data_IF_981103601995
#
_entry.id   IF_981103601995
#
_cell.length_a   1.000
_cell.length_b   1.000
_cell.length_c   1.000
_cell.angle_alpha   90.00
_cell.angle_beta   90.00
_cell.angle_gamma   90.00
#
_symmetry.space_group_name_H-M   'P 1'
#
loop_
_entity.id
_entity.type
_entity.pdbx_description
1 polymer ?
#
# COMPACT_ATOMS: atom_id res chain seq x y z
N UNK A 1 32.39 -3.86 -4.25
CA UNK A 1 30.89 -4.62 -4.17
C UNK A 1 29.64 -4.16 -3.35
N UNK A 2 28.69 -3.95 -4.42
CA UNK A 2 27.78 -3.75 -3.86
C UNK A 2 27.18 -4.64 -3.34
N UNK A 3 25.90 -4.02 -2.41
CA UNK A 3 25.06 -4.98 -1.77
C UNK A 3 23.90 -5.47 -2.25
N UNK A 4 23.61 -6.83 -2.50
CA UNK A 4 22.07 -7.13 -2.99
C UNK A 4 21.07 -5.86 -1.86
N UNK A 5 20.14 -5.31 -2.39
CA UNK A 5 19.26 -4.65 -1.53
C UNK A 5 18.29 -5.23 -0.76
N UNK A 6 18.36 -6.00 0.26
CA UNK A 6 18.28 -6.60 1.21
C UNK A 6 17.23 -5.77 2.24
N UNK A 7 15.99 -5.90 1.44
CA UNK A 7 15.02 -5.28 2.07
C UNK A 7 14.68 -5.41 3.72
N UNK A 8 14.63 -4.48 4.51
CA UNK A 8 14.99 -4.08 6.20
C UNK A 8 13.38 -4.35 6.46
N UNK A 9 13.14 -5.25 7.49
CA UNK A 9 11.88 -5.38 7.98
C UNK A 9 11.48 -3.82 8.96
N UNK A 10 12.55 -3.27 8.90
CA UNK A 10 12.48 -1.37 8.96
C UNK A 10 11.84 -0.56 7.93
N UNK A 11 11.79 -0.98 7.32
CA UNK A 11 10.70 0.12 6.02
C UNK A 11 9.51 -0.60 6.22
N UNK A 12 9.18 -1.54 6.84
CA UNK A 12 7.25 -2.36 7.16
C UNK A 12 7.09 -1.16 8.18
N UNK A 13 7.61 -0.45 8.76
CA UNK A 13 7.26 0.20 9.70
C UNK A 13 6.99 2.02 8.63
N UNK A 14 7.58 2.05 7.90
CA UNK A 14 7.64 3.36 6.88
C UNK A 14 5.86 3.54 6.24
N UNK A 15 5.52 2.16 5.73
CA UNK A 15 4.22 2.22 5.36
C UNK A 15 3.08 2.61 6.31
N UNK A 16 3.14 3.03 7.87
CA UNK A 16 2.67 3.61 8.50
C UNK A 16 2.60 4.93 8.69
N UNK A 17 3.58 6.10 8.04
CA UNK A 17 4.04 7.56 7.82
C UNK A 17 2.70 8.36 7.98
N UNK A 18 1.68 8.06 7.03
CA UNK A 18 0.42 8.95 6.75
C UNK A 18 -0.18 8.71 8.35
N UNK A 19 -0.37 7.55 8.81
CA UNK A 19 -1.36 7.48 9.80
C UNK A 19 -0.64 8.14 11.24
N UNK A 20 0.70 8.26 11.64
CA UNK A 20 1.62 9.28 12.33
C UNK A 20 1.17 10.87 12.10
N UNK A 21 1.47 10.80 10.47
CA UNK A 21 0.97 12.15 10.48
C UNK A 21 -0.43 12.64 11.00
N UNK A 22 -1.40 11.58 10.46
CA UNK A 22 -2.90 11.99 10.53
C UNK A 22 -3.33 11.79 12.35
N UNK A 23 -2.35 10.88 13.49
CA UNK A 23 -2.05 11.05 14.78
C UNK A 23 -2.19 12.47 15.38
N UNK A 24 -1.07 12.80 14.83
CA UNK A 24 -0.08 14.02 14.78
C UNK A 24 -0.94 15.32 14.61
N UNK A 25 -1.77 15.63 13.76
CA UNK A 25 -3.22 15.99 13.02
C UNK A 25 -4.32 16.30 14.12
N UNK A 26 -4.44 15.12 14.54
CA UNK A 26 -6.01 14.63 15.05
C UNK A 26 -6.41 16.00 15.93
N UNK A 27 -5.72 16.61 17.39
CA UNK A 27 -5.90 17.78 18.16
C UNK A 27 -6.68 18.99 17.40
N UNK A 28 -5.89 19.07 15.88
CA UNK A 28 -6.42 20.33 14.96
C UNK A 28 -7.23 19.19 14.26
N UNK A 29 -7.53 18.76 14.01
CA UNK A 29 -8.94 17.69 13.46
C UNK A 29 -10.34 18.08 13.90
N UNK A 30 -9.86 18.25 15.81
CA UNK A 30 -10.72 18.56 16.63
C UNK A 30 -11.40 19.79 16.70
N UNK A 31 -11.09 21.01 15.81
CA UNK A 31 -11.30 22.25 16.41
C UNK A 31 -12.65 22.55 15.50
N UNK A 32 -12.63 21.90 14.15
CA UNK A 32 -13.80 22.36 13.49
C UNK A 32 -15.47 21.52 13.85
N UNK A 33 -15.13 20.48 13.84
CA UNK A 33 -16.86 19.95 14.72
C UNK A 33 -16.72 20.59 15.91
N UNK A 34 -16.05 21.06 16.95
CA UNK A 34 -16.23 21.68 17.84
C UNK A 34 -16.89 23.69 17.68
N UNK A 35 -16.44 23.80 16.73
CA UNK A 35 -17.08 24.87 16.27
C UNK A 35 -18.31 25.13 15.15
N UNK A 36 -18.53 23.33 14.44
CA UNK A 36 -19.57 23.60 14.15
C UNK A 36 -20.93 22.94 15.38
N UNK A 37 -20.42 21.95 16.26
CA UNK A 37 -21.30 21.29 17.23
C UNK A 37 -22.02 22.88 18.06
N UNK A 38 -21.07 23.87 18.40
CA UNK A 38 -21.20 25.18 19.31
C UNK A 38 -22.11 25.85 18.37
N UNK A 39 -22.12 26.53 17.33
CA UNK A 39 -22.68 27.04 16.70
C UNK A 39 -23.59 26.76 15.63
N UNK A 40 -23.52 25.41 15.31
CA UNK A 40 -24.84 24.81 14.22
C UNK A 40 -25.44 24.32 14.84
N UNK A 41 -25.46 23.72 16.16
CA UNK A 41 -26.12 22.37 16.92
C UNK A 41 -26.88 23.33 17.90
N UNK A 42 -26.29 24.37 18.31
CA UNK A 42 -26.47 24.95 19.87
C UNK A 42 -25.95 23.99 21.27
N UNK A 43 -25.06 23.55 20.99
CA UNK A 43 -24.56 22.91 22.26
C UNK A 43 -23.77 23.80 22.93
N UNK A 44 -24.15 23.93 24.51
CA UNK A 44 -23.40 24.61 25.00
C UNK A 44 -21.81 24.65 24.90
N UNK A 45 -20.64 25.15 25.45
CA UNK A 45 -19.37 24.80 25.23
C UNK A 45 -18.88 23.85 26.12
N UNK A 46 -19.66 23.59 27.29
CA UNK A 46 -18.92 22.47 27.87
C UNK A 46 -19.50 20.78 27.76
N UNK A 47 -20.52 20.75 27.09
CA UNK A 47 -21.36 20.12 26.38
C UNK A 47 -20.54 19.45 25.18
N UNK A 48 -19.94 20.42 24.10
CA UNK A 48 -19.65 20.11 22.93
C UNK A 48 -18.10 19.82 23.08
N UNK A 49 -17.37 20.28 23.97
CA UNK A 49 -16.10 19.80 24.96
C UNK A 49 -16.06 18.76 25.16
N UNK A 50 -17.39 17.79 25.75
CA UNK A 50 -17.59 16.94 26.22
C UNK A 50 -17.71 15.32 25.31
N UNK A 51 -18.86 15.84 24.02
CA UNK A 51 -19.24 14.52 23.01
C UNK A 51 -18.14 14.94 21.81
N UNK A 52 -17.61 15.69 21.32
CA UNK A 52 -17.23 16.31 20.45
C UNK A 52 -15.53 15.23 20.29
N UNK A 53 -14.74 15.76 21.40
CA UNK A 53 -13.60 14.52 21.30
C UNK A 53 -13.82 12.83 20.81
N UNK A 54 -14.80 12.29 21.79
CA UNK A 54 -15.50 10.94 21.44
C UNK A 54 -15.76 10.62 20.08
N UNK A 55 -16.94 11.84 19.40
CA UNK A 55 -17.12 11.50 18.28
C UNK A 55 -15.78 11.76 16.90
N UNK A 56 -15.07 12.12 17.57
CA UNK A 56 -13.77 12.48 16.64
C UNK A 56 -12.88 11.44 16.53
N UNK A 57 -12.94 10.98 18.06
CA UNK A 57 -11.97 9.78 18.09
C UNK A 57 -12.07 8.98 17.30
N UNK A 58 -14.11 8.33 17.69
CA UNK A 58 -14.58 6.98 17.18
C UNK A 58 -14.71 6.78 15.70
N UNK A 59 -14.44 8.42 15.00
CA UNK A 59 -14.90 8.44 13.55
C UNK A 59 -13.13 8.54 12.80
N UNK A 60 -11.99 8.89 13.68
CA UNK A 60 -10.44 8.62 13.32
C UNK A 60 -10.04 6.66 13.45
N UNK A 61 -11.04 6.38 14.39
CA UNK A 61 -10.61 4.87 14.88
C UNK A 61 -11.32 4.19 13.58
N UNK A 62 -12.33 4.17 13.10
CA UNK A 62 -13.20 3.91 11.78
C UNK A 62 -12.57 3.78 10.74
N UNK A 63 -12.39 5.53 10.40
CA UNK A 63 -12.33 5.66 8.83
C UNK A 63 -11.04 5.90 8.95
N UNK A 64 -9.83 5.88 9.89
CA UNK A 64 -8.21 5.84 9.67
C UNK A 64 -7.96 4.91 10.03
N UNK A 65 -7.82 4.66 11.48
CA UNK A 65 -7.15 3.60 12.05
C UNK A 65 -7.34 1.77 11.45
N UNK A 66 -8.68 1.75 11.49
CA UNK A 66 -8.85 0.10 11.05
C UNK A 66 -9.00 0.00 9.75
N UNK A 67 -9.00 0.98 8.80
CA UNK A 67 -8.76 0.95 7.14
C UNK A 67 -6.94 0.30 6.92
N UNK A 68 -6.40 1.46 7.73
CA UNK A 68 -4.79 1.55 7.58
C UNK A 68 -4.19 0.04 8.34
N UNK A 69 -5.04 -0.54 9.35
CA UNK A 69 -4.75 -1.74 9.84
C UNK A 69 -5.05 -3.19 9.11
N UNK A 70 -6.30 -2.66 8.06
CA UNK A 70 -6.54 -4.35 7.82
C UNK A 70 -6.01 -4.18 6.19
N UNK A 71 -5.57 -2.81 6.03
CA UNK A 71 -4.32 -2.82 4.75
C UNK A 71 -2.93 -3.25 4.77
N UNK A 72 -2.08 -2.76 6.25
CA UNK A 72 -1.40 -3.00 6.41
C UNK A 72 -0.95 -4.73 6.72
N UNK A 73 -2.00 -5.19 7.58
CA UNK A 73 -1.97 -6.33 7.87
C UNK A 73 -2.60 -7.90 6.84
N UNK A 74 -3.28 -7.08 5.79
CA UNK A 74 -3.43 -8.26 4.13
C UNK A 74 -1.75 -7.67 3.84
N UNK A 75 -1.32 -6.66 3.77
CA UNK A 75 -0.25 -6.87 2.92
C UNK A 75 1.32 -7.04 3.55
N UNK A 76 1.11 -7.50 4.96
CA UNK A 76 1.76 -7.90 5.59
C UNK A 76 2.21 -9.49 5.43
N UNK A 77 0.82 -9.79 5.40
CA UNK A 77 0.37 -11.78 5.70
C UNK A 77 0.74 -12.15 4.24
N UNK A 78 0.25 -11.44 3.22
CA UNK A 78 0.34 -12.00 1.84
C UNK A 78 1.88 -11.91 1.62
N UNK A 79 3.10 -11.10 2.01
CA UNK A 79 4.60 -10.86 1.87
C UNK A 79 5.10 -11.39 3.18
N UNK A 80 4.96 -12.26 4.07
CA UNK A 80 5.38 -12.33 5.20
C UNK A 80 6.60 -13.23 5.01
N UNK A 81 6.88 -14.20 3.92
CA UNK A 81 7.88 -15.33 3.65
C UNK A 81 8.13 -15.18 2.56
N UNK A 82 8.08 -13.92 1.80
CA UNK A 82 8.15 -13.39 0.67
C UNK A 82 9.53 -12.52 0.46
N UNK A 83 10.74 -12.36 0.33
CA UNK A 83 11.43 -11.84 0.04
C UNK A 83 12.02 -11.47 -1.63
N UNK A 84 12.38 -10.29 -1.60
CA UNK A 84 12.66 -10.19 -3.37
C UNK A 84 14.11 -9.14 -3.10
N UNK A 85 14.80 -9.78 -3.96
CA UNK A 85 16.64 -9.53 -4.10
C UNK A 85 16.89 -8.54 -5.80
N UNK A 86 16.99 -7.40 -5.76
CA UNK A 86 17.04 -6.65 -6.65
C UNK A 86 19.01 -6.81 -6.80
N UNK A 87 19.88 -7.40 -7.89
CA UNK A 87 21.29 -6.86 -8.07
C UNK A 87 21.19 -5.93 -9.64
N UNK A 88 21.35 -4.90 -9.54
CA UNK A 88 21.44 -4.01 -10.53
C UNK A 88 22.51 -3.56 -11.40
N UNK A 89 23.40 -4.75 -10.79
CA UNK A 89 24.75 -4.90 -11.86
C UNK A 89 24.65 -6.39 -12.63
N UNK A 90 24.32 -6.83 -12.03
CA UNK A 90 23.71 -8.78 -13.23
C UNK A 90 22.12 -8.27 -13.59
N UNK A 91 21.80 -7.30 -14.02
CA UNK A 91 20.19 -6.80 -14.43
C UNK A 91 19.27 -7.98 -14.05
N UNK A 92 19.50 -8.44 -12.22
CA UNK A 92 18.82 -10.15 -11.65
C UNK A 92 17.61 -9.70 -10.88
N UNK A 93 16.37 -9.79 -11.13
CA UNK A 93 15.70 -10.15 -9.91
C UNK A 93 15.29 -11.14 -9.45
N UNK A 94 15.72 -11.77 -7.44
CA UNK A 94 15.64 -13.01 -7.47
C UNK A 94 13.99 -13.20 -6.18
N UNK A 95 13.07 -13.72 -6.54
CA UNK A 95 12.00 -13.81 -5.95
C UNK A 95 12.11 -15.25 -5.25
N UNK A 96 12.27 -14.94 -3.94
CA UNK A 96 11.92 -16.22 -2.49
C UNK A 96 10.80 -16.25 -2.29
N UNK A 97 10.33 -17.83 -2.02
CA UNK A 97 9.51 -17.88 -0.84
C UNK A 97 9.49 -19.24 -0.39
N UNK A 98 9.40 -20.01 -1.04
CA UNK A 98 9.52 -21.85 -0.88
C UNK A 98 10.69 -22.14 -1.20
N UNK A 99 10.36 -21.42 -2.96
CA UNK A 99 11.34 -21.72 -4.02
C UNK A 99 11.90 -20.81 -4.24
N UNK A 100 13.28 -20.64 -4.61
CA UNK A 100 14.18 -19.56 -5.12
C UNK A 100 14.10 -19.25 -6.36
N UNK A 101 13.68 -18.06 -7.21
CA UNK A 101 13.37 -18.17 -8.68
C UNK A 101 14.49 -16.52 -9.10
N UNK A 102 15.35 -17.10 -10.08
CA UNK A 102 16.07 -15.46 -10.43
C UNK A 102 15.68 -15.49 -12.22
N UNK A 103 15.35 -14.46 -12.26
CA UNK A 103 15.10 -13.64 -13.61
C UNK A 103 15.98 -12.59 -14.01
N UNK A 104 16.69 -12.40 -15.39
CA UNK A 104 16.83 -11.46 -15.91
C UNK A 104 16.10 -10.16 -15.98
N UNK A 105 16.12 -8.75 -16.19
CA UNK A 105 15.29 -7.96 -16.19
C UNK A 105 14.07 -8.04 -17.16
N UNK A 106 14.64 -8.31 -18.29
CA UNK A 106 14.30 -8.51 -19.60
C UNK A 106 12.60 -9.76 -20.43
N UNK A 107 13.03 -10.87 -18.90
CA UNK A 107 12.03 -11.81 -18.55
C UNK A 107 11.29 -12.00 -17.94
N UNK A 108 10.96 -10.33 -17.25
CA UNK A 108 9.82 -9.58 -15.83
C UNK A 108 9.39 -8.09 -16.98
N UNK A 109 8.22 -8.69 -16.80
CA UNK A 109 7.28 -7.47 -17.30
C UNK A 109 6.21 -7.51 -16.11
N UNK A 110 6.51 -6.06 -16.03
CA UNK A 110 5.26 -5.84 -14.64
C UNK A 110 3.98 -5.37 -15.13
N UNK A 111 3.10 -6.61 -15.10
CA UNK A 111 1.38 -6.13 -15.92
C UNK A 111 0.79 -5.15 -15.13
N UNK A 112 1.44 -4.75 -13.72
CA UNK A 112 0.19 -4.16 -12.57
C UNK A 112 0.67 -3.20 -11.76
N UNK A 113 0.65 -2.25 -11.51
CA UNK A 113 0.96 -1.46 -10.52
C UNK A 113 0.12 -0.91 -10.04
N UNK A 114 -0.80 -1.31 -8.78
CA UNK A 114 -2.19 -0.58 -7.99
C UNK A 114 -1.29 0.45 -6.58
N UNK A 115 -1.12 1.60 -7.09
CA UNK A 115 -0.81 2.44 -6.35
C UNK A 115 -2.38 2.70 -5.37
N UNK A 116 -2.64 2.83 -4.08
CA UNK A 116 -3.56 4.15 -3.78
C UNK A 116 -3.10 4.90 -4.17
N UNK A 117 -4.14 5.92 -4.38
CA UNK A 117 -3.99 7.30 -4.69
C UNK A 117 -3.26 8.53 -4.52
N UNK A 118 -1.87 8.50 -5.35
CA UNK A 118 -1.11 9.24 -4.72
C UNK A 118 -0.48 10.38 -5.86
N UNK A 119 -1.29 10.59 -7.33
CA UNK A 119 -0.69 11.27 -8.17
C UNK A 119 -1.61 12.16 -9.19
N UNK A 120 -1.99 13.41 -8.64
CA UNK A 120 -2.45 13.91 -8.92
C UNK A 120 -2.15 14.60 -10.38
N UNK A 121 -0.67 14.66 -10.83
CA UNK A 121 0.05 14.79 -11.85
C UNK A 121 -0.41 13.86 -13.20
N UNK A 122 -0.53 12.79 -13.04
CA UNK A 122 -0.98 11.42 -13.77
C UNK A 122 -2.33 11.54 -14.23
N UNK A 123 -3.61 11.63 -13.48
CA UNK A 123 -5.29 11.75 -13.55
C UNK A 123 -5.84 12.86 -13.70
N UNK A 124 -5.23 13.72 -13.82
CA UNK A 124 -6.01 15.24 -13.45
C UNK A 124 -7.10 15.38 -11.87
N UNK A 125 -7.31 14.27 -11.31
CA UNK A 125 -8.36 13.79 -10.50
C UNK A 125 -8.20 14.22 -9.35
N UNK A 126 -8.72 15.73 -8.61
CA UNK A 126 -8.60 16.12 -7.07
C UNK A 126 -8.77 15.56 -6.11
N UNK A 127 -8.59 14.00 -5.75
CA UNK A 127 -8.64 13.32 -4.86
C UNK A 127 -7.72 13.03 -3.26
N UNK A 128 -8.57 13.28 -1.84
CA UNK A 128 -7.63 13.60 -0.82
C UNK A 128 -6.90 12.48 -0.79
N UNK A 129 -6.11 12.50 0.30
CA UNK A 129 -5.19 11.69 0.61
C UNK A 129 -5.51 11.18 1.89
N UNK A 130 -5.50 9.17 2.12
CA UNK A 130 -6.01 8.98 2.80
C UNK A 130 -4.99 8.23 3.55
N UNK A 131 -5.40 8.12 5.11
CA UNK A 131 -3.82 7.41 5.60
C UNK A 131 -3.32 5.84 4.99
N UNK A 132 -3.90 5.17 4.54
CA UNK A 132 -3.85 4.00 3.77
C UNK A 132 -3.33 4.34 2.22
N UNK A 133 -3.13 5.84 1.96
CA UNK A 133 -2.89 5.86 0.28
C UNK A 133 -1.08 5.72 -0.12
N UNK A 134 -0.40 5.34 0.52
CA UNK A 134 0.61 4.80 0.06
C UNK A 134 0.78 3.04 0.20
N UNK A 135 -0.37 2.59 0.43
CA UNK A 135 -0.37 0.92 -0.13
C UNK A 135 -0.16 0.84 -1.78
N UNK A 136 0.58 0.02 -1.79
CA UNK A 136 0.39 -0.55 -3.06
C UNK A 136 0.95 -2.22 -3.57
N UNK A 137 0.49 -2.47 -4.39
CA UNK A 137 1.35 -3.86 -4.74
C UNK A 137 1.92 -3.65 -6.28
N UNK A 138 2.85 -4.26 -6.90
CA UNK A 138 3.72 -4.61 -7.89
C UNK A 138 3.04 -5.84 -8.55
N UNK A 139 2.42 -5.82 -9.48
CA UNK A 139 2.32 -7.54 -10.29
C UNK A 139 3.45 -7.78 -11.20
N UNK A 140 4.56 -8.23 -11.38
CA UNK A 140 5.42 -9.21 -12.22
C UNK A 140 4.83 -10.37 -12.40
N UNK A 141 4.84 -11.06 -14.11
CA UNK A 141 4.89 -11.82 -14.50
C UNK A 141 6.06 -12.44 -14.88
N UNK A 142 6.37 -13.13 -15.65
CA UNK A 142 7.34 -13.68 -16.39
C UNK A 142 7.44 -14.03 -17.28
N UNK A 143 8.66 -14.61 -18.39
CA UNK A 143 8.04 -15.26 -19.58
C UNK A 143 7.20 -17.10 -19.27
N UNK A 144 7.71 -17.38 -18.45
CA UNK A 144 7.21 -18.76 -17.81
C UNK A 144 5.65 -18.61 -16.90
N UNK A 145 5.16 -17.50 -17.12
CA UNK A 145 3.75 -17.51 -16.72
C UNK A 145 3.64 -17.59 -15.24
N UNK A 146 4.66 -17.43 -14.90
CA UNK A 146 4.73 -16.93 -13.24
C UNK A 146 4.24 -16.13 -12.61
N UNK A 147 3.57 -15.43 -11.65
CA UNK A 147 3.60 -14.29 -11.22
C UNK A 147 3.53 -13.59 -9.85
N UNK A 148 4.08 -12.59 -9.95
CA UNK A 148 4.67 -12.40 -7.83
C UNK A 148 3.91 -11.22 -7.75
N UNK A 149 3.13 -10.80 -6.71
CA UNK A 149 2.70 -9.64 -6.40
C UNK A 149 3.65 -9.45 -5.14
N UNK A 150 4.02 -8.18 -5.90
CA UNK A 150 4.75 -7.54 -4.67
C UNK A 150 4.95 -6.32 -3.94
N UNK A 151 4.23 -6.59 -2.44
CA UNK A 151 3.79 -5.01 -1.83
C UNK A 151 4.57 -4.66 -1.60
N UNK A 152 4.13 -3.02 -0.91
CA UNK A 152 4.94 -1.43 -1.11
C UNK A 152 5.27 -1.90 0.54
N UNK A 153 4.71 -2.80 1.46
CA UNK A 153 4.95 -3.02 2.53
C UNK A 153 6.87 -3.66 2.56
N UNK A 154 7.03 -4.55 1.20
CA UNK A 154 8.41 -4.96 1.28
C UNK A 154 9.33 -4.19 0.39
N UNK A 155 8.60 -3.88 -1.00
CA UNK A 155 9.18 -2.93 -2.02
C UNK A 155 8.57 -1.57 -2.01
N UNK A 156 8.86 -0.53 -2.29
CA UNK A 156 8.37 0.53 -2.80
C UNK A 156 8.68 0.35 -4.14
N UNK A 157 7.54 1.16 -4.63
CA UNK A 157 7.85 0.59 -6.54
C UNK A 157 8.36 1.69 -6.93
N UNK A 158 9.21 2.90 -6.39
CA UNK A 158 9.86 3.74 -6.65
C UNK A 158 11.62 3.09 -6.42
N UNK A 159 11.88 1.99 -6.23
CA UNK A 159 12.89 1.12 -5.82
C UNK A 159 12.88 0.43 -6.72
N UNK A 160 11.82 0.00 -7.74
CA UNK A 160 11.56 -1.25 -8.68
C UNK A 160 12.25 -0.62 -10.17
N UNK A 161 13.41 -1.60 -10.38
CA UNK A 161 13.79 -1.51 -12.02
C UNK A 161 13.09 -1.37 -13.13
N UNK A 162 11.80 -1.72 -13.24
CA UNK A 162 11.35 -2.02 -14.49
C UNK A 162 9.93 -1.09 -14.23
N UNK A 163 9.86 -0.59 -15.23
CA UNK A 163 8.35 0.46 -15.75
C UNK A 163 7.03 -0.64 -15.71
N UNK A 164 6.07 -0.04 -15.22
CA UNK A 164 4.71 -0.77 -15.40
C UNK A 164 4.31 -0.42 -16.39
N UNK A 165 3.74 -1.59 -17.43
CA UNK A 165 2.77 -1.41 -18.55
C UNK A 165 1.97 -0.63 -18.17
N UNK A 166 1.03 -1.02 -16.95
CA UNK A 166 -0.40 -0.40 -16.56
C UNK A 166 -0.78 -0.07 -15.11
N UNK A 167 -0.59 1.05 -14.98
CA UNK A 167 -1.15 1.60 -13.48
C UNK A 167 -2.09 1.48 -13.65
N UNK A 168 -3.07 1.16 -12.30
CA UNK A 168 -4.74 1.13 -12.21
C UNK A 168 -4.23 1.51 -10.91
N UNK A 169 -5.43 2.12 -10.45
CA UNK A 169 -6.05 2.86 -9.09
C UNK A 169 -7.16 2.31 -8.57
N UNK A 170 -6.82 1.41 -7.50
CA UNK A 170 -7.73 0.98 -6.69
C UNK A 170 -7.94 1.71 -5.42
N UNK A 171 -9.33 2.44 -4.74
CA UNK A 171 -9.40 2.33 -3.43
C UNK A 171 -9.11 1.27 -2.08
N UNK A 172 -8.87 0.08 -2.92
CA UNK A 172 -8.45 -0.91 -2.45
C UNK A 172 -8.21 -2.05 -2.85
N UNK A 173 -6.64 -1.74 -2.62
CA UNK A 173 -6.28 -2.96 -3.37
C UNK A 173 -5.78 -4.48 -2.47
N UNK A 174 -6.38 -4.44 -2.61
CA UNK A 174 -6.05 -5.92 -1.39
C UNK A 174 -5.94 -7.27 -2.27
N UNK A 175 -4.68 -7.47 -2.06
CA UNK A 175 -3.24 -8.53 -2.25
C UNK A 175 -3.82 -10.32 -1.99
N UNK A 176 -4.11 -10.95 -2.86
CA UNK A 176 -4.58 -12.55 -2.71
C UNK A 176 -3.34 -13.14 -2.31
N UNK A 177 -2.49 -13.32 -2.86
CA UNK A 177 -1.13 -13.93 -2.84
C UNK A 177 -0.10 -13.54 -3.78
N UNK A 178 1.14 -13.51 -2.93
CA UNK A 178 2.47 -13.08 -3.20
C UNK A 178 3.27 -13.85 -3.74
N UNK A 179 3.12 -14.98 -4.04
CA UNK A 179 3.42 -15.81 -6.00
C UNK A 179 1.83 -16.62 -6.12
N UNK A 180 1.68 -16.77 -7.63
CA UNK A 180 0.63 -17.50 -8.39
C UNK A 180 1.52 -18.18 -9.49
N UNK A 181 1.60 -19.37 -9.72
CA UNK A 181 2.17 -20.75 -10.90
C UNK A 181 0.63 -20.52 -11.39
N UNK A 182 0.68 -19.89 -12.79
CA UNK A 182 -0.20 -20.01 -13.79
C UNK A 182 0.09 -21.45 -14.70
N UNK A 183 -0.27 -22.53 -14.20
CA UNK A 183 -0.16 -24.05 -15.22
C UNK A 183 -0.33 -23.36 -16.24
N UNK A 184 0.03 -24.14 -17.26
CA UNK A 184 -0.24 -24.03 -19.09
C UNK A 184 -1.65 -24.74 -18.87
N UNK A 185 -2.54 -24.35 -18.44
CA UNK A 185 -3.75 -25.37 -18.58
C UNK A 185 -5.42 -24.67 -18.26
N UNK A 186 -5.64 -23.45 -18.42
CA UNK A 186 -6.77 -22.84 -18.28
C UNK A 186 -7.35 -22.58 -19.44
N UNK A 187 -6.89 -22.97 -20.80
CA UNK A 187 -7.16 -23.39 -22.22
C UNK A 187 -8.04 -24.26 -22.01
N UNK A 188 -9.15 -23.97 -21.55
CA UNK A 188 -10.49 -24.93 -22.09
C UNK A 188 -11.43 -24.17 -21.06
N UNK A 189 -12.05 -23.32 -21.53
CA UNK A 189 -13.28 -22.89 -20.25
C UNK A 189 -14.24 -21.52 -20.51
N UNK A 190 -14.54 -21.12 -22.00
CA UNK A 190 -15.02 -19.97 -22.40
C UNK A 190 -15.96 -20.72 -23.87
#
# INVERSE_FOLDING_TARGET
>A
MSKPLKINKAETFNSLKYLRRNVLLLPLLMCPPLIIAHFIKGYGWMEAIKIVPLINLLGFMALGVLPTLIMHLSHFFANRNFEVLIDPHANQITFKEKEEFQYAYEDLTVTRHLPLYHKKKLDGNHRMLTPWSNYSFIRVRTNDNKEFNISSTLLNYEDFPIEPSQTNYSLWPMMKKAYIDHEEGDSLGQ
#
